data_IF_571815272687
#
_entry.id   IF_571815272687
#
_cell.length_a   1.000
_cell.length_b   1.000
_cell.length_c   1.000
_cell.angle_alpha   90.00
_cell.angle_beta   90.00
_cell.angle_gamma   90.00
#
_symmetry.space_group_name_H-M   'P 1'
#
loop_
_entity.id
_entity.type
_entity.pdbx_description
1 polymer ?
#
# COMPACT_ATOMS: atom_id res chain seq x y z
N UNK A 1 -18.61 -3.03 2.01
CA UNK A 1 -16.92 -1.79 1.95
C UNK A 1 -17.38 -1.32 0.38
N UNK A 2 -17.34 -1.84 -0.61
CA UNK A 2 -17.89 -0.83 -1.68
C UNK A 2 -19.05 -0.15 -1.68
N UNK A 3 -20.24 -0.92 -1.44
CA UNK A 3 -21.58 -0.61 -1.46
C UNK A 3 -21.62 0.92 -0.03
N UNK A 4 -20.99 0.70 0.51
CA UNK A 4 -21.13 2.04 1.38
C UNK A 4 -20.18 3.28 0.59
N UNK A 5 -19.18 2.94 0.33
CA UNK A 5 -18.67 3.43 -0.17
C UNK A 5 -19.76 4.31 -1.56
N UNK A 6 -19.84 3.86 -2.68
CA UNK A 6 -21.59 4.35 -3.64
C UNK A 6 -21.96 4.71 -3.00
N UNK A 7 -22.93 4.59 -1.61
CA UNK A 7 -24.06 5.31 -0.97
C UNK A 7 -23.61 6.73 -0.26
N UNK A 8 -22.01 6.97 -0.24
CA UNK A 8 -21.54 8.14 0.33
C UNK A 8 -21.08 8.98 -1.23
N UNK A 9 -21.54 8.22 -2.00
CA UNK A 9 -20.84 9.24 -3.09
C UNK A 9 -21.74 9.99 -4.39
N UNK A 10 -21.58 10.97 -4.35
CA UNK A 10 -22.69 12.44 -5.64
C UNK A 10 -22.11 12.35 -6.34
N UNK A 11 -20.49 12.20 -6.37
CA UNK A 11 -19.63 12.58 -7.62
C UNK A 11 -19.85 11.78 -9.13
N UNK A 12 -19.89 12.63 -9.80
CA UNK A 12 -20.02 11.58 -11.20
C UNK A 12 -18.27 10.95 -12.13
N UNK A 13 -17.46 11.87 -10.93
CA UNK A 13 -16.11 11.82 -11.15
C UNK A 13 -15.26 10.58 -10.63
N UNK A 14 -16.08 10.17 -9.15
CA UNK A 14 -15.73 8.59 -8.51
C UNK A 14 -16.31 7.53 -9.29
N UNK A 15 -15.37 6.35 -9.10
CA UNK A 15 -15.91 4.87 -9.72
C UNK A 15 -15.58 4.18 -8.52
N UNK A 16 -16.79 2.99 -8.27
CA UNK A 16 -16.30 2.11 -6.83
C UNK A 16 -15.99 0.74 -7.40
N UNK A 17 -15.32 -0.15 -7.50
CA UNK A 17 -15.56 -1.64 -8.03
C UNK A 17 -14.86 -2.16 -7.24
N UNK A 18 -14.94 -3.57 -7.14
CA UNK A 18 -14.09 -4.32 -6.63
C UNK A 18 -13.43 -5.56 -7.73
N UNK A 19 -11.83 -5.06 -7.37
CA UNK A 19 -11.27 -5.68 -8.60
C UNK A 19 -9.75 -6.64 -7.49
N UNK A 20 -9.29 -7.11 -8.53
CA UNK A 20 -7.86 -8.19 -7.88
C UNK A 20 -6.58 -7.16 -7.82
N UNK A 21 -5.54 -7.38 -6.69
CA UNK A 21 -4.81 -6.33 -7.13
C UNK A 21 -3.57 -7.02 -8.32
N UNK A 22 -4.05 -8.52 -8.49
CA UNK A 22 -3.36 -9.17 -9.18
C UNK A 22 -3.04 -9.39 -10.44
N UNK A 23 -4.29 -8.68 -10.95
CA UNK A 23 -5.15 -8.82 -12.28
C UNK A 23 -5.62 -7.22 -12.51
N UNK A 24 -5.57 -6.22 -12.73
CA UNK A 24 -6.00 -5.19 -13.07
C UNK A 24 -7.11 -4.92 -14.02
N UNK A 25 -7.74 -4.85 -14.57
CA UNK A 25 -8.56 -4.54 -15.53
C UNK A 25 -8.41 -3.40 -16.73
N UNK A 26 -7.40 -2.68 -16.30
CA UNK A 26 -6.96 -1.28 -16.94
C UNK A 26 -5.31 -1.33 -17.73
N UNK A 27 -5.49 -0.66 -19.00
CA UNK A 27 -4.36 -0.46 -19.87
C UNK A 27 -3.18 0.11 -18.87
N UNK A 28 -2.15 -0.40 -19.69
CA UNK A 28 -0.52 -0.01 -19.28
C UNK A 28 -0.33 1.20 -19.53
N UNK A 29 0.03 2.38 -18.69
CA UNK A 29 0.05 3.86 -18.47
C UNK A 29 -1.36 4.35 -18.35
N UNK A 30 -2.37 4.12 -17.67
CA UNK A 30 -3.60 4.66 -17.55
C UNK A 30 -3.71 5.62 -16.30
N UNK A 31 -2.56 5.49 -15.17
CA UNK A 31 -2.78 5.99 -14.21
C UNK A 31 -1.61 7.04 -13.97
N UNK A 32 -2.00 8.66 -13.54
CA UNK A 32 -1.01 9.83 -12.98
C UNK A 32 -0.47 9.25 -11.84
N UNK A 33 -1.51 8.86 -10.65
CA UNK A 33 -1.29 8.49 -9.44
C UNK A 33 -1.90 7.14 -8.84
N UNK A 34 -1.40 6.35 -8.25
CA UNK A 34 -2.28 4.91 -7.89
C UNK A 34 -1.56 4.86 -6.13
N UNK A 35 -2.93 4.94 -5.36
CA UNK A 35 -2.81 4.89 -3.80
C UNK A 35 -2.80 3.79 -3.71
N UNK A 36 -2.09 3.02 -2.75
CA UNK A 36 -1.93 1.99 -2.35
C UNK A 36 -2.33 1.92 -0.77
N UNK A 37 -3.41 2.05 -0.13
CA UNK A 37 -3.50 2.18 0.98
C UNK A 37 -3.58 0.89 1.71
N UNK A 38 -2.73 0.84 3.32
CA UNK A 38 -2.76 -0.31 3.93
C UNK A 38 -3.30 -1.67 3.51
N UNK A 39 -3.00 -2.32 2.35
CA UNK A 39 -2.73 -3.37 1.65
C UNK A 39 -2.05 -4.33 1.54
N UNK A 40 -0.49 -3.72 1.36
CA UNK A 40 0.92 -4.25 0.56
C UNK A 40 0.92 -5.55 2.04
N UNK A 41 1.20 -5.07 3.28
CA UNK A 41 1.30 -5.74 3.92
C UNK A 41 -0.03 -6.97 4.39
N UNK A 42 -1.49 -6.94 3.90
CA UNK A 42 -1.92 -7.89 3.81
C UNK A 42 -2.39 -9.24 2.62
N UNK A 43 -1.86 -8.83 1.46
CA UNK A 43 -1.71 -9.47 0.58
C UNK A 43 -0.51 -10.79 0.86
N UNK A 44 -0.93 -11.58 0.09
CA UNK A 44 -0.08 -12.92 -0.01
C UNK A 44 1.20 -12.77 -0.52
N UNK A 45 1.48 -11.97 -1.85
CA UNK A 45 2.37 -11.92 -3.02
C UNK A 45 2.49 -10.11 -3.03
N UNK A 46 2.85 -9.68 -1.85
CA UNK A 46 3.04 -8.38 -2.62
C UNK A 46 3.98 -7.65 -3.84
N UNK A 47 4.82 -8.24 -3.99
CA UNK A 47 5.58 -8.10 -5.48
C UNK A 47 5.18 -8.04 -6.12
N UNK A 48 4.15 -9.18 -6.36
CA UNK A 48 3.11 -9.06 -7.95
C UNK A 48 1.92 -8.10 -7.62
N UNK A 49 1.66 -7.45 -6.82
CA UNK A 49 0.63 -6.73 -6.74
C UNK A 49 1.54 -4.81 -7.31
N UNK A 50 2.56 -5.02 -6.93
CA UNK A 50 3.74 -4.02 -7.25
C UNK A 50 3.76 -3.54 -8.50
N UNK A 51 3.96 -4.80 -9.02
CA UNK A 51 4.38 -5.17 -10.79
C UNK A 51 3.64 -4.59 -11.45
N UNK A 52 1.45 -5.29 -10.93
CA UNK A 52 0.40 -4.78 -11.75
C UNK A 52 0.32 -3.47 -11.05
N UNK A 53 0.49 -2.60 -10.34
CA UNK A 53 0.57 -1.46 -9.94
C UNK A 53 1.61 -0.29 -11.17
N UNK A 54 2.92 -0.87 -11.37
CA UNK A 54 3.82 -0.55 -11.99
C UNK A 54 3.39 -0.55 -13.64
N UNK A 55 2.95 -1.87 -14.30
CA UNK A 55 1.88 -1.55 -15.47
C UNK A 55 1.00 -0.82 -15.67
N UNK A 56 0.28 -0.32 -15.03
CA UNK A 56 -1.00 0.54 -15.01
C UNK A 56 -0.87 2.03 -14.80
N UNK A 57 0.55 2.26 -13.97
CA UNK A 57 1.14 3.27 -13.38
C UNK A 57 2.01 4.45 -15.00
N UNK A 58 1.63 5.34 -15.24
CA UNK A 58 2.45 5.92 -16.19
C UNK A 58 3.97 6.14 -15.85
N UNK A 59 4.94 6.20 -16.67
CA UNK A 59 6.12 6.25 -16.50
C UNK A 59 6.96 7.47 -15.24
N UNK A 60 5.70 8.50 -15.77
CA UNK A 60 6.09 9.53 -14.75
C UNK A 60 5.08 9.83 -13.59
N UNK A 61 4.10 8.37 -13.20
CA UNK A 61 3.48 8.28 -12.13
C UNK A 61 3.85 8.46 -10.66
N UNK A 62 3.28 8.56 -10.01
CA UNK A 62 3.63 8.36 -8.65
C UNK A 62 2.67 7.53 -7.72
N UNK A 63 3.47 6.58 -7.07
CA UNK A 63 2.39 5.42 -6.55
C UNK A 63 2.97 6.42 -4.91
N UNK A 64 1.84 6.08 -3.71
CA UNK A 64 1.71 6.73 -2.58
C UNK A 64 0.93 5.58 -2.18
N UNK A 65 1.96 5.01 -0.96
CA UNK A 65 1.73 3.36 -0.55
C UNK A 65 1.94 3.64 1.18
N UNK A 66 1.03 4.56 2.06
CA UNK A 66 1.01 3.90 3.14
C UNK A 66 0.48 2.94 4.01
N UNK A 67 1.57 2.11 4.41
CA UNK A 67 1.28 0.89 5.00
C UNK A 67 1.77 0.91 6.79
N UNK A 68 1.10 0.17 7.35
CA UNK A 68 1.50 -0.19 8.70
C UNK A 68 2.86 -1.02 8.72
N UNK A 69 3.88 -0.21 9.92
CA UNK A 69 4.98 -0.64 9.97
C UNK A 69 5.04 -0.93 11.46
N UNK A 70 6.51 -2.08 11.85
CA UNK A 70 6.17 -2.26 13.18
C UNK A 70 8.14 -1.36 13.54
N UNK A 71 7.98 -0.53 14.89
CA UNK A 71 8.83 -0.38 15.14
C UNK A 71 9.65 -1.14 15.43
N UNK A 72 11.42 -0.73 15.11
CA UNK A 72 12.29 -1.76 15.39
C UNK A 72 12.43 -2.30 16.72
N UNK A 73 11.92 -1.37 17.64
CA UNK A 73 12.28 -2.02 19.21
C UNK A 73 10.72 -2.47 19.75
N UNK A 74 10.97 -3.58 19.85
CA UNK A 74 9.51 -5.05 19.86
C UNK A 74 8.53 -4.19 20.79
N UNK A 75 7.44 -4.19 20.06
CA UNK A 75 5.99 -4.21 20.77
C UNK A 75 5.86 -4.66 22.04
N UNK A 76 4.99 -4.24 23.09
CA UNK A 76 4.99 -5.02 24.04
C UNK A 76 3.23 -5.99 23.58
N UNK A 77 3.99 -7.35 24.00
CA UNK A 77 2.99 -8.29 23.97
C UNK A 77 1.47 -8.20 23.72
N UNK A 78 1.25 -7.18 24.34
CA UNK A 78 -0.51 -6.62 24.23
C UNK A 78 -0.76 -5.59 22.92
N UNK A 79 -0.03 -4.91 22.93
CA UNK A 79 0.05 -4.36 20.97
C UNK A 79 0.25 -5.41 19.78
N UNK A 80 0.77 -6.24 19.90
CA UNK A 80 0.56 -7.12 19.25
C UNK A 80 -0.27 -8.01 19.16
N UNK A 81 -0.93 -8.50 20.27
CA UNK A 81 -2.44 -8.70 20.16
C UNK A 81 -3.34 -7.97 19.59
N UNK A 82 -3.37 -6.50 20.28
CA UNK A 82 -4.58 -5.89 19.46
C UNK A 82 -4.32 -5.22 17.88
N UNK A 83 -3.24 -5.29 17.57
CA UNK A 83 -3.08 -5.45 16.46
C UNK A 83 -3.76 -6.97 15.62
N UNK A 84 -3.18 -7.49 15.66
CA UNK A 84 -3.88 -8.87 15.26
C UNK A 84 -5.08 -8.99 15.24
N UNK A 85 -6.17 -8.85 16.61
CA UNK A 85 -6.97 -8.51 16.99
C UNK A 85 -8.11 -7.40 16.19
N UNK A 86 -7.38 -6.40 15.54
CA UNK A 86 -7.96 -4.82 14.72
C UNK A 86 -8.16 -5.42 13.64
N UNK A 87 -7.60 -6.40 12.70
CA UNK A 87 -7.12 -6.39 11.55
C UNK A 87 -8.20 -7.40 11.19
N UNK A 88 -8.57 -8.53 11.91
CA UNK A 88 -9.51 -9.53 11.07
C UNK A 88 -8.47 -10.03 10.16
N UNK A 89 -7.45 -10.22 9.80
CA UNK A 89 -6.83 -10.50 8.29
C UNK A 89 -5.47 -10.89 9.25
N UNK A 90 -4.98 -12.21 8.69
CA UNK A 90 -3.62 -12.08 8.66
C UNK A 90 -2.52 -11.71 8.02
N UNK A 91 -1.42 -11.25 8.68
CA UNK A 91 -0.58 -10.36 8.51
C UNK A 91 0.24 -11.23 7.69
N UNK A 92 0.70 -10.99 6.34
CA UNK A 92 1.21 -11.76 5.18
C UNK A 92 3.08 -10.90 5.27
N UNK A 93 2.82 -9.92 5.66
CA UNK A 93 4.20 -9.84 6.02
C UNK A 93 4.39 -8.40 6.70
N UNK A 94 5.51 -8.56 7.77
CA UNK A 94 5.50 -7.44 8.89
C UNK A 94 7.13 -7.06 8.59
N UNK A 95 6.90 -5.74 8.20
CA UNK A 95 7.80 -4.94 8.07
C UNK A 95 8.21 -3.55 9.66
N UNK A 96 9.07 -4.06 9.47
CA UNK A 96 9.92 -2.22 9.97
C UNK A 96 9.46 -1.16 8.96
N UNK A 97 9.69 0.07 9.68
CA UNK A 97 9.58 1.19 8.49
C UNK A 97 10.72 0.93 7.47
N UNK A 98 11.84 0.67 7.55
CA UNK A 98 13.70 0.43 7.16
C UNK A 98 13.04 -0.43 5.95
N UNK A 99 12.82 -1.50 6.35
CA UNK A 99 12.58 -3.23 5.70
C UNK A 99 11.43 -3.01 4.51
N UNK A 100 10.55 -2.18 5.04
CA UNK A 100 9.71 -1.44 3.77
C UNK A 100 10.00 -1.03 3.02
N UNK A 101 10.42 -0.09 3.20
CA UNK A 101 11.60 1.07 2.42
C UNK A 101 12.53 0.23 1.46
N UNK A 102 13.08 -0.82 1.55
CA UNK A 102 13.93 -1.24 1.26
C UNK A 102 13.30 -2.71 0.45
N UNK A 103 11.93 -3.26 1.28
CA UNK A 103 10.95 -3.88 0.37
C UNK A 103 11.26 -3.43 -1.37
N UNK A 104 10.21 -2.03 -1.28
CA UNK A 104 9.70 -1.26 -2.54
C UNK A 104 11.15 -1.19 -3.44
N UNK A 105 12.40 -0.91 -2.93
CA UNK A 105 13.85 -0.50 -3.49
C UNK A 105 14.20 -1.77 -4.36
N UNK A 106 13.82 -2.85 -3.92
CA UNK A 106 14.15 -3.91 -4.45
C UNK A 106 13.19 -4.39 -5.10
N UNK A 107 11.99 -3.69 -5.48
CA UNK A 107 10.79 -4.19 -6.46
C UNK A 107 10.42 -2.74 -7.49
N UNK A 108 12.12 -2.37 -7.96
CA UNK A 108 12.18 -1.43 -8.78
C UNK A 108 11.33 0.15 -8.22
N UNK A 109 11.05 0.25 -6.93
CA UNK A 109 10.79 1.46 -6.96
C UNK A 109 11.95 2.73 -6.37
N UNK A 110 11.90 3.85 -6.72
CA UNK A 110 12.49 4.60 -6.08
C UNK A 110 11.88 5.40 -5.19
N UNK A 111 11.79 5.52 -3.92
CA UNK A 111 11.48 6.55 -2.64
C UNK A 111 11.71 7.81 -3.10
N UNK A 112 10.85 8.17 -3.05
CA UNK A 112 11.20 9.83 -3.50
C UNK A 112 10.98 10.40 -1.88
N UNK A 113 10.04 10.09 -1.14
CA UNK A 113 10.05 10.65 0.04
C UNK A 113 9.18 9.23 1.13
N UNK A 114 9.15 9.75 2.09
CA UNK A 114 9.07 8.63 3.41
C UNK A 114 8.62 9.48 4.39
N UNK A 115 8.20 9.21 5.33
CA UNK A 115 7.83 9.52 6.69
C UNK A 115 6.87 9.13 7.59
N UNK A 116 7.48 8.51 8.71
CA UNK A 116 6.85 7.59 9.77
C UNK A 116 5.67 8.45 10.83
N UNK A 117 4.59 8.53 10.48
CA UNK A 117 3.33 8.98 11.36
C UNK A 117 3.18 7.78 12.64
N UNK A 118 3.30 8.79 13.51
CA UNK A 118 3.09 8.32 14.78
C UNK A 118 1.50 8.25 15.25
N UNK A 119 0.78 7.67 14.97
CA UNK A 119 -0.42 7.23 15.51
C UNK A 119 -0.38 6.05 16.48
N UNK A 120 -1.90 5.75 16.63
CA UNK A 120 -1.82 4.52 17.39
C UNK A 120 -1.03 3.35 17.44
N UNK A 121 -0.72 3.66 15.88
CA UNK A 121 0.06 1.96 15.01
C UNK A 121 1.11 3.21 14.23
N UNK A 122 2.42 2.53 14.12
CA UNK A 122 3.30 3.57 13.37
C UNK A 122 3.31 3.34 11.80
N UNK A 123 2.64 4.44 10.91
CA UNK A 123 2.35 4.05 9.83
C UNK A 123 3.56 4.73 8.55
N UNK A 124 3.90 4.13 8.18
CA UNK A 124 4.86 4.72 6.94
C UNK A 124 4.32 5.43 5.84
N UNK A 125 4.39 5.98 5.71
CA UNK A 125 3.68 7.36 4.23
C UNK A 125 5.23 6.82 3.42
N UNK A 126 4.67 6.85 2.19
CA UNK A 126 5.75 6.72 1.00
C UNK A 126 4.90 7.40 -0.37
N UNK A 127 6.19 7.88 -1.18
CA UNK A 127 5.57 8.61 -2.43
C UNK A 127 7.26 8.03 -3.77
N UNK A 128 6.58 7.72 -4.41
CA UNK A 128 7.52 5.96 -5.24
C UNK A 128 7.45 6.78 -6.60
N UNK A 129 8.47 6.61 -7.34
CA UNK A 129 8.31 6.45 -8.52
C UNK A 129 8.96 5.46 -9.25
N UNK A 130 8.67 4.97 -10.67
CA UNK A 130 9.39 3.82 -10.81
C UNK A 130 11.04 3.90 -11.22
N UNK A 131 11.57 3.08 -10.79
CA UNK A 131 13.11 3.39 -11.02
C UNK A 131 13.63 3.47 -12.24
N UNK A 132 14.39 4.53 -12.88
CA UNK A 132 15.14 3.93 -14.13
C UNK A 132 15.85 3.26 -13.86
N UNK A 133 16.11 1.98 -15.05
CA UNK A 133 16.83 0.90 -15.35
C UNK A 133 18.25 1.80 -16.07
#
# INVERSE_FOLDING_TARGET
MIAEAKRGNCSAKLHFSVQDMFSLPYAGNSFDVVIVSNALHIVSQPEKSLREIKRVLKDDGVLIAPTFTHAENSFPGKVKAFFMNLAGFPLHSKWTSEEYLKFLQQNDWTVRKSVVLKASFPLTYTECVKSEV
#
